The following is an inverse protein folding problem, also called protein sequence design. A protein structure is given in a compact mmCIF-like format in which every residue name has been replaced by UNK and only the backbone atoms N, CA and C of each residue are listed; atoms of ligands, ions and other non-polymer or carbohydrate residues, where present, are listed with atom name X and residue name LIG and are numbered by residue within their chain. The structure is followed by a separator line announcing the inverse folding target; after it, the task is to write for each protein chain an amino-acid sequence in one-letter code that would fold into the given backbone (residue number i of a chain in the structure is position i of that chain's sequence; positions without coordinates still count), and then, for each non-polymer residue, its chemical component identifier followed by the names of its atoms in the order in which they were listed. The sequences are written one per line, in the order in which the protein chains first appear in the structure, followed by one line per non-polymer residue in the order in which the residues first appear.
data_IF_722094760773
#
_entry.id   IF_722094760773
#
_cell.length_a   1.000
_cell.length_b   1.000
_cell.length_c   1.000
_cell.angle_alpha   90.00
_cell.angle_beta   90.00
_cell.angle_gamma   90.00
#
_symmetry.space_group_name_H-M   'P 1'
#
loop_
_entity.id
_entity.type
_entity.pdbx_description
1 polymer ?
#
# COMPACT_ATOMS: atom_id res chain seq x y z
N UNK A 1 -3.04 -11.87 -3.69
CA UNK A 1 -3.35 -11.41 -2.58
C UNK A 1 -2.40 -13.10 -1.47
N UNK A 2 -3.01 -14.15 -1.97
CA UNK A 2 -3.10 -14.97 -0.58
C UNK A 2 -1.22 -15.47 -1.08
N UNK A 3 -0.64 -15.18 -2.25
CA UNK A 3 0.71 -15.55 -2.40
C UNK A 3 1.83 -14.71 -1.30
N UNK A 4 1.62 -13.76 -1.47
CA UNK A 4 1.94 -12.77 -0.43
C UNK A 4 2.18 -13.28 1.32
N UNK A 5 0.77 -13.73 1.52
CA UNK A 5 0.51 -13.99 2.79
C UNK A 5 1.22 -15.13 3.26
N UNK A 6 1.43 -16.56 2.16
CA UNK A 6 2.46 -17.84 2.59
C UNK A 6 3.81 -17.16 1.94
N UNK A 7 4.46 -16.55 1.43
CA UNK A 7 5.96 -15.79 1.61
C UNK A 7 6.29 -15.58 2.52
N UNK A 8 5.38 -14.56 3.92
CA UNK A 8 5.79 -14.07 4.80
C UNK A 8 5.64 -14.82 6.03
N UNK A 9 4.70 -15.74 5.88
CA UNK A 9 4.47 -16.73 6.93
C UNK A 9 5.88 -17.27 7.17
N UNK A 10 6.45 -18.01 5.59
CA UNK A 10 7.35 -19.05 5.73
C UNK A 10 8.69 -18.30 5.81
N UNK A 11 8.51 -17.09 5.53
CA UNK A 11 10.13 -16.06 6.25
C UNK A 11 10.23 -15.93 7.58
N UNK A 12 8.85 -15.90 8.55
CA UNK A 12 9.05 -15.77 10.27
C UNK A 12 9.78 -16.80 10.54
N UNK A 13 8.99 -18.48 9.73
CA UNK A 13 9.53 -19.44 10.63
C UNK A 13 10.75 -19.51 9.94
N UNK A 14 11.44 -19.51 9.21
CA UNK A 14 12.60 -19.06 8.52
C UNK A 14 13.92 -18.13 9.54
N UNK A 15 13.44 -17.25 9.69
CA UNK A 15 14.20 -16.28 10.90
C UNK A 15 13.82 -16.90 12.71
N UNK A 16 12.86 -17.48 12.92
CA UNK A 16 12.64 -17.30 14.05
C UNK A 16 12.56 -18.68 14.19
N UNK A 17 12.13 -19.68 13.27
CA UNK A 17 11.96 -21.24 13.63
C UNK A 17 10.66 -21.49 14.76
N UNK A 18 9.88 -20.61 14.48
CA UNK A 18 8.37 -20.74 15.35
C UNK A 18 7.17 -20.50 14.12
N UNK A 19 6.18 -21.15 14.19
CA UNK A 19 4.79 -20.91 12.92
C UNK A 19 4.61 -19.60 13.26
N UNK A 20 4.44 -19.09 12.55
CA UNK A 20 3.31 -17.63 12.53
C UNK A 20 2.33 -17.44 12.96
N UNK A 21 1.35 -18.63 12.75
CA UNK A 21 0.26 -18.56 13.46
C UNK A 21 0.84 -18.73 15.37
N UNK A 22 1.29 -19.94 15.32
CA UNK A 22 2.02 -19.96 17.40
C UNK A 22 2.25 -18.55 17.74
N UNK A 23 2.88 -17.64 17.23
CA UNK A 23 3.30 -16.43 17.53
C UNK A 23 2.14 -15.72 17.64
N UNK A 24 1.45 -15.56 16.17
CA UNK A 24 0.28 -14.97 16.78
C UNK A 24 -0.74 -14.72 17.65
N UNK A 25 -1.12 -16.37 18.12
CA UNK A 25 -1.71 -17.21 19.19
C UNK A 25 -1.23 -16.37 20.36
N UNK A 26 -0.18 -16.14 20.56
CA UNK A 26 0.36 -15.57 21.95
C UNK A 26 0.54 -13.83 22.20
N UNK A 27 0.46 -13.39 20.72
CA UNK A 27 0.25 -11.98 20.59
C UNK A 27 -1.57 -11.32 21.40
N UNK A 28 -2.26 -12.67 21.03
CA UNK A 28 -4.09 -12.30 21.49
C UNK A 28 -4.23 -12.90 22.63
N UNK A 29 -3.13 -13.89 23.14
CA UNK A 29 -3.45 -13.89 24.20
C UNK A 29 -2.77 -13.54 25.57
N UNK A 30 -1.64 -11.97 24.77
CA UNK A 30 -1.46 -11.08 25.65
C UNK A 30 -2.38 -9.87 26.44
N UNK A 31 -2.20 -9.28 27.35
CA UNK A 31 -3.30 -8.46 28.08
C UNK A 31 -3.29 -7.44 27.22
N UNK A 32 -4.64 -7.30 27.15
CA UNK A 32 -5.09 -6.14 26.39
C UNK A 32 -5.07 -6.89 24.57
N UNK A 33 -4.91 -7.99 24.31
CA UNK A 33 -5.17 -8.43 23.45
C UNK A 33 -6.34 -8.74 22.70
N UNK A 34 -6.61 -8.85 21.33
CA UNK A 34 -7.71 -9.26 20.55
C UNK A 34 -7.52 -10.18 19.14
N UNK A 35 -8.88 -10.38 19.16
CA UNK A 35 -8.92 -11.12 17.53
C UNK A 35 -8.00 -10.98 16.62
N UNK A 36 -7.56 -9.64 16.23
CA UNK A 36 -6.99 -9.06 15.49
C UNK A 36 -5.59 -8.31 15.74
N UNK A 37 -5.22 -8.62 17.16
CA UNK A 37 -3.51 -8.90 17.49
C UNK A 37 -3.13 -9.06 18.87
N UNK A 38 -2.30 -8.33 19.10
CA UNK A 38 -2.05 -7.63 20.14
C UNK A 38 -2.25 -6.37 21.04
N UNK A 39 -2.19 -5.84 22.40
CA UNK A 39 -2.50 -4.87 22.91
C UNK A 39 -1.68 -3.52 21.95
N UNK A 40 -2.85 -2.49 22.14
CA UNK A 40 -2.56 -0.88 21.24
C UNK A 40 -1.65 -0.49 22.04
N UNK A 41 -0.47 -0.11 21.58
CA UNK A 41 0.88 0.38 21.53
C UNK A 41 0.42 1.33 22.66
N UNK A 42 -0.46 2.24 22.74
CA UNK A 42 -0.71 3.38 23.77
C UNK A 42 -2.33 3.09 24.74
N UNK A 43 -2.43 3.10 25.77
CA UNK A 43 -3.58 3.00 26.51
C UNK A 43 -5.12 3.90 26.43
N UNK A 44 -4.93 4.71 25.65
CA UNK A 44 -6.06 6.07 25.58
C UNK A 44 -5.82 6.38 23.84
N UNK A 45 -5.83 5.36 23.37
CA UNK A 45 -5.82 5.70 21.64
C UNK A 45 -7.26 5.85 21.51
N UNK A 46 -7.80 7.22 20.54
CA UNK A 46 -8.57 7.79 20.34
C UNK A 46 -8.14 7.40 18.52
N UNK A 47 -9.68 6.23 18.29
CA UNK A 47 -10.22 5.94 16.50
C UNK A 47 -11.13 6.89 16.12
N UNK A 48 -10.97 8.04 15.55
CA UNK A 48 -11.61 8.42 14.69
C UNK A 48 -12.07 7.75 12.98
N UNK A 49 -12.93 6.79 13.28
CA UNK A 49 -13.77 6.22 12.05
C UNK A 49 -14.70 7.57 11.06
N UNK A 50 -13.94 7.95 10.38
CA UNK A 50 -15.36 8.75 9.47
C UNK A 50 -15.44 8.03 8.03
N UNK A 51 -17.16 7.95 8.04
CA UNK A 51 -17.68 6.88 7.08
C UNK A 51 -18.49 8.32 6.65
N UNK A 52 -18.57 7.23 5.23
CA UNK A 52 -19.57 8.58 4.36
C UNK A 52 -20.54 7.30 3.52
N UNK A 53 -21.77 7.39 3.00
CA UNK A 53 -22.49 6.88 2.54
C UNK A 53 -21.59 6.39 1.18
N UNK A 54 -21.72 5.30 0.55
CA UNK A 54 -21.31 4.66 -0.78
C UNK A 54 -21.46 5.31 -1.68
N UNK A 55 -22.65 5.48 -2.11
CA UNK A 55 -22.70 6.35 -3.02
C UNK A 55 -22.48 7.64 -3.25
N UNK A 56 -22.41 8.58 -2.25
CA UNK A 56 -21.76 10.09 -2.06
C UNK A 56 -20.23 9.81 -2.03
N UNK A 57 -19.86 8.85 -1.65
CA UNK A 57 -18.39 8.55 -1.47
C UNK A 57 -17.80 8.23 -2.88
N UNK A 58 -19.08 7.23 -3.75
CA UNK A 58 -18.21 7.00 -5.24
C UNK A 58 -18.33 7.77 -5.82
N UNK A 59 -19.28 9.13 -5.79
CA UNK A 59 -19.77 10.15 -6.81
C UNK A 59 -18.49 11.14 -6.31
N UNK A 60 -18.21 11.42 -5.36
CA UNK A 60 -16.78 11.98 -5.08
C UNK A 60 -15.50 11.79 -5.40
N UNK A 61 -15.17 10.49 -5.50
CA UNK A 61 -14.27 9.91 -6.04
C UNK A 61 -14.00 9.84 -7.39
N UNK A 62 -15.32 9.66 -8.30
CA UNK A 62 -14.98 10.15 -9.96
C UNK A 62 -15.30 11.56 -10.09
N UNK A 63 -15.37 12.43 -9.60
CA UNK A 63 -15.45 13.85 -9.70
C UNK A 63 -14.27 14.67 -9.21
N UNK A 64 -13.47 14.10 -8.41
CA UNK A 64 -11.90 13.90 -8.18
C UNK A 64 -11.05 13.69 -9.01
N UNK A 65 -11.20 12.67 -9.65
CA UNK A 65 -10.27 12.33 -10.97
C UNK A 65 -10.37 13.05 -11.81
N UNK A 66 -12.21 13.59 -12.15
CA UNK A 66 -11.93 14.52 -13.37
C UNK A 66 -11.32 15.72 -13.29
N UNK A 67 -11.16 16.37 -11.77
CA UNK A 67 -10.26 17.30 -11.28
C UNK A 67 -8.63 17.09 -11.81
N UNK A 68 -8.35 15.78 -11.09
CA UNK A 68 -7.02 15.55 -11.15
C UNK A 68 -6.79 16.26 -12.71
N UNK A 69 -7.16 15.63 -13.49
CA UNK A 69 -6.99 15.43 -14.74
C UNK A 69 -6.64 16.60 -15.23
N UNK A 70 -7.88 17.41 -15.30
CA UNK A 70 -8.26 19.03 -15.82
C UNK A 70 -6.35 19.49 -14.77
N UNK A 71 -6.69 19.48 -13.47
CA UNK A 71 -5.23 19.87 -13.12
C UNK A 71 -3.75 19.57 -13.54
N UNK A 72 -4.25 18.64 -14.41
CA UNK A 72 -2.78 18.14 -15.54
C UNK A 72 -2.01 16.76 -14.68
N UNK A 73 -2.83 16.04 -13.95
CA UNK A 73 -2.21 14.62 -13.61
C UNK A 73 -1.82 13.81 -14.52
N UNK A 74 -1.80 14.22 -15.90
CA UNK A 74 -1.32 13.26 -17.23
C UNK A 74 -0.22 13.75 -17.24
N UNK A 75 0.34 15.19 -17.09
CA UNK A 75 1.92 16.12 -17.39
C UNK A 75 2.57 15.48 -16.68
N UNK A 76 2.12 15.05 -15.20
CA UNK A 76 2.84 15.70 -13.81
C UNK A 76 3.33 13.80 -13.87
N UNK A 77 2.32 12.85 -14.38
CA UNK A 77 2.86 11.32 -14.56
C UNK A 77 4.02 11.34 -15.74
N UNK A 78 3.70 12.23 -16.80
CA UNK A 78 5.20 11.90 -18.08
C UNK A 78 6.07 12.58 -17.17
N UNK A 79 5.90 13.58 -16.93
CA UNK A 79 7.34 14.18 -16.09
C UNK A 79 7.87 13.18 -15.09
N UNK A 80 7.22 12.74 -14.35
CA UNK A 80 7.59 11.61 -13.34
C UNK A 80 8.61 10.67 -13.97
N UNK A 81 8.06 10.13 -14.79
CA UNK A 81 8.57 9.05 -15.76
C UNK A 81 9.89 9.03 -16.28
N UNK A 82 9.94 10.55 -16.89
CA UNK A 82 11.25 11.09 -17.57
C UNK A 82 12.27 11.71 -16.58
N UNK A 83 11.55 12.12 -15.49
CA UNK A 83 12.79 11.99 -14.28
C UNK A 83 13.48 10.68 -14.46
N UNK A 84 12.55 9.79 -13.50
CA UNK A 84 13.05 8.40 -13.16
C UNK A 84 13.33 7.86 -14.20
N UNK A 85 13.04 7.93 -15.95
CA UNK A 85 14.15 7.34 -16.32
C UNK A 85 15.15 7.92 -16.76
N UNK A 86 15.40 9.43 -16.43
CA UNK A 86 16.80 9.87 -16.81
C UNK A 86 17.82 9.20 -15.38
N UNK A 87 17.38 9.44 -14.29
CA UNK A 87 18.04 8.89 -13.28
C UNK A 87 18.55 7.23 -12.86
N UNK A 88 17.97 6.28 -13.62
CA UNK A 88 17.95 5.11 -14.02
C UNK A 88 19.21 5.46 -15.21
N UNK A 89 19.08 5.74 -15.99
CA UNK A 89 20.00 6.09 -16.85
C UNK A 89 21.25 5.92 -16.28
N UNK A 90 21.99 7.24 -15.45
CA UNK A 90 22.73 7.64 -14.69
C UNK A 90 23.00 6.27 -13.92
N UNK A 91 22.04 5.80 -13.14
CA UNK A 91 22.28 4.96 -12.12
C UNK A 91 22.50 3.23 -12.73
N UNK A 92 21.90 2.70 -13.57
CA UNK A 92 22.23 1.68 -14.18
C UNK A 92 21.26 0.32 -13.22
N UNK A 93 20.12 1.10 -12.61
CA UNK A 93 19.34 0.36 -11.97
C UNK A 93 18.09 0.08 -12.97
N UNK A 94 17.47 -1.37 -12.21
CA UNK A 94 16.80 -2.40 -13.23
C UNK A 94 15.40 -1.74 -12.94
N UNK A 95 14.60 -2.09 -14.11
CA UNK A 95 13.28 -1.45 -14.23
C UNK A 95 12.15 -2.38 -12.76
N UNK A 96 12.18 -2.37 -11.74
CA UNK A 96 11.32 -2.46 -10.66
C UNK A 96 9.90 -2.02 -10.32
N UNK A 97 8.60 -2.00 -11.08
CA UNK A 97 7.44 -1.84 -11.16
C UNK A 97 6.47 -2.49 -10.04
N UNK A 98 7.18 -3.16 -9.17
CA UNK A 98 6.31 -3.89 -8.13
C UNK A 98 6.72 -3.50 -7.00
N UNK A 99 7.15 -2.68 -6.56
CA UNK A 99 7.36 -1.51 -5.20
C UNK A 99 7.48 -0.08 -4.74
N UNK A 100 7.25 0.78 -3.83
CA UNK A 100 6.85 1.77 -3.48
C UNK A 100 5.86 2.72 -4.51
N UNK A 101 6.33 3.62 -4.86
CA UNK A 101 5.42 4.72 -5.47
C UNK A 101 4.74 4.17 -7.11
N UNK A 102 5.61 3.29 -7.23
CA UNK A 102 4.95 2.63 -8.46
C UNK A 102 3.18 1.87 -8.41
N UNK A 103 3.90 0.88 -7.24
CA UNK A 103 2.14 0.64 -7.03
C UNK A 103 1.10 1.63 -6.24
N UNK A 104 1.37 2.92 -6.59
CA UNK A 104 -0.18 3.91 -6.08
C UNK A 104 -0.85 3.60 -7.54
N UNK A 105 -2.25 4.01 -7.20
CA UNK A 105 -3.01 4.04 -7.93
C UNK A 105 -3.32 5.12 -8.43
N UNK A 106 -3.18 4.85 -9.94
CA UNK A 106 -3.45 6.41 -11.04
C UNK A 106 -2.11 6.43 -12.00
N UNK A 107 -0.95 5.22 -10.98
CA UNK A 107 0.37 5.53 -12.14
C UNK A 107 0.22 4.09 -12.53
N UNK A 108 -0.09 3.09 -12.03
CA UNK A 108 -0.37 1.87 -12.88
C UNK A 108 -0.93 2.03 -13.99
N UNK A 109 -1.88 2.09 -14.05
CA UNK A 109 -3.44 2.75 -15.31
C UNK A 109 -2.95 3.25 -16.29
N UNK A 110 -1.68 4.30 -16.09
CA UNK A 110 -1.33 5.10 -17.00
C UNK A 110 -0.19 4.43 -18.05
N UNK A 111 0.63 3.97 -16.92
CA UNK A 111 1.95 3.68 -17.54
C UNK A 111 2.23 2.89 -18.88
N UNK A 112 1.25 1.97 -19.53
CA UNK A 112 1.15 1.44 -20.84
C UNK A 112 1.07 2.23 -21.50
N UNK A 113 0.54 3.82 -21.45
CA UNK A 113 0.05 5.13 -22.25
C UNK A 113 0.67 5.86 -22.35
N UNK A 114 1.57 5.90 -21.09
CA UNK A 114 2.63 7.28 -21.14
C UNK A 114 4.14 6.34 -21.45
N UNK A 115 4.39 5.45 -21.68
CA UNK A 115 5.62 5.02 -22.61
C UNK A 115 5.72 5.23 -24.09
#
# INVERSE_FOLDING_TARGET
MAGILIIGSLQVFAEHGRTHSSMLKEQKETAGGNELGGPLRYPHSCILWLQCDQEVLDHRLVSRVDTMLEQGLVQELINFHQLYNKDRLSTGAPHDYTTGIFQSIGFKEFHGRVE
#
